data_IF_502352142091
#
_entry.id   IF_502352142091
#
_cell.length_a   1.000
_cell.length_b   1.000
_cell.length_c   1.000
_cell.angle_alpha   90.00
_cell.angle_beta   90.00
_cell.angle_gamma   90.00
#
_symmetry.space_group_name_H-M   'P 1'
#
loop_
_entity.id
_entity.type
_entity.pdbx_description
1 polymer ?
#
# COMPACT_ATOMS: atom_id res chain seq x y z
N UNK A 1 5.02 31.50 -16.45
CA UNK A 1 5.19 30.21 -16.18
C UNK A 1 4.82 29.56 -16.91
N UNK A 2 5.26 28.57 -17.26
CA UNK A 2 5.37 27.31 -18.18
C UNK A 2 4.13 26.34 -17.41
N UNK A 3 3.18 25.87 -17.98
CA UNK A 3 2.13 25.07 -17.29
C UNK A 3 2.89 23.67 -17.21
N UNK A 4 3.00 23.29 -15.65
CA UNK A 4 3.63 21.57 -15.84
C UNK A 4 2.71 20.35 -16.58
N UNK A 5 3.85 20.02 -17.22
CA UNK A 5 3.35 18.28 -17.71
C UNK A 5 3.60 17.03 -17.07
N UNK A 6 2.36 16.85 -16.63
CA UNK A 6 2.08 15.59 -15.59
C UNK A 6 1.42 14.08 -15.98
N UNK A 7 2.33 13.33 -15.71
CA UNK A 7 2.14 11.80 -16.54
C UNK A 7 2.02 11.16 -15.11
N UNK A 8 1.31 10.05 -15.15
CA UNK A 8 0.75 9.29 -14.32
C UNK A 8 1.16 7.72 -15.09
N UNK A 9 1.40 6.86 -14.94
CA UNK A 9 1.58 5.57 -15.36
C UNK A 9 1.41 4.33 -14.34
N UNK A 10 0.24 3.64 -15.11
CA UNK A 10 -0.06 2.68 -13.65
C UNK A 10 -0.23 1.29 -14.78
N UNK A 11 0.31 0.04 -14.46
CA UNK A 11 0.55 -1.05 -15.38
C UNK A 11 -0.87 -1.88 -15.06
N UNK A 12 -1.47 -2.04 -16.31
CA UNK A 12 -2.47 -2.84 -16.39
C UNK A 12 -2.57 -4.34 -15.69
N UNK A 13 -3.27 -4.43 -14.28
CA UNK A 13 -3.52 -5.50 -13.79
C UNK A 13 -2.05 -6.19 -13.42
N UNK A 14 -1.05 -5.86 -12.53
CA UNK A 14 0.08 -5.73 -13.10
C UNK A 14 0.42 -7.10 -12.49
N UNK A 15 0.55 -7.36 -11.23
CA UNK A 15 0.66 -9.02 -10.83
C UNK A 15 -0.04 -9.81 -12.23
N UNK A 16 -0.80 -10.02 -12.14
CA UNK A 16 -1.49 -11.26 -12.97
C UNK A 16 -1.36 -11.11 -14.07
N UNK A 17 -0.65 -9.53 -15.03
CA UNK A 17 -0.67 -9.69 -16.19
C UNK A 17 0.64 -10.19 -16.33
N UNK A 18 1.85 -10.28 -15.59
CA UNK A 18 3.16 -10.93 -14.89
C UNK A 18 3.02 -12.36 -14.87
N UNK A 19 2.36 -12.66 -14.27
CA UNK A 19 1.95 -14.17 -14.15
C UNK A 19 1.59 -14.87 -15.54
N UNK A 20 0.42 -13.95 -16.37
CA UNK A 20 -0.24 -14.47 -18.16
C UNK A 20 1.01 -14.16 -19.18
N UNK A 21 1.84 -13.07 -18.99
CA UNK A 21 3.68 -13.19 -19.45
C UNK A 21 4.20 -14.09 -19.20
N UNK A 22 4.08 -14.57 -18.22
CA UNK A 22 5.30 -16.22 -17.67
C UNK A 22 4.65 -17.14 -18.10
N UNK A 23 3.65 -17.18 -18.03
CA UNK A 23 2.67 -18.73 -18.15
C UNK A 23 1.36 -18.62 -19.04
N UNK A 24 1.80 -18.53 -20.45
CA UNK A 24 0.73 -17.97 -21.70
C UNK A 24 -0.40 -19.32 -21.29
N UNK A 25 -0.16 -20.49 -20.58
CA UNK A 25 -1.73 -21.10 -20.61
C UNK A 25 -2.66 -20.46 -19.34
N UNK A 26 -2.27 -19.54 -18.90
CA UNK A 26 -3.11 -18.60 -17.81
C UNK A 26 -3.94 -17.12 -18.77
N UNK A 27 -3.41 -17.07 -19.74
CA UNK A 27 -3.74 -15.82 -20.91
C UNK A 27 -5.11 -16.42 -21.10
N UNK A 28 -6.18 -15.10 -21.19
CA UNK A 28 -7.93 -15.26 -21.17
C UNK A 28 -8.58 -16.23 -20.03
N UNK A 29 -7.43 -16.69 -19.34
CA UNK A 29 -8.79 -16.99 -17.89
C UNK A 29 -8.40 -15.95 -16.97
N UNK A 30 -9.50 -16.31 -15.95
CA UNK A 30 -9.91 -15.41 -14.78
C UNK A 30 -8.75 -16.18 -14.11
N UNK A 31 -8.37 -15.10 -13.79
CA UNK A 31 -6.54 -15.16 -13.05
C UNK A 31 -6.90 -14.18 -11.52
N UNK A 32 -6.60 -14.59 -10.12
CA UNK A 32 -6.26 -13.78 -9.33
C UNK A 32 -5.09 -14.20 -8.53
N UNK A 33 -3.89 -13.20 -8.19
CA UNK A 33 -3.09 -13.92 -7.89
C UNK A 33 -2.98 -13.76 -6.14
N UNK A 34 -2.83 -14.21 -5.71
CA UNK A 34 -2.98 -13.94 -4.05
C UNK A 34 -2.40 -15.69 -3.28
N UNK A 35 -2.76 -15.51 -1.81
CA UNK A 35 -2.63 -17.43 -1.32
C UNK A 35 -4.22 -17.58 -0.90
N UNK A 36 -4.21 -19.23 -1.78
CA UNK A 36 -5.58 -19.94 -1.81
C UNK A 36 -5.36 -20.88 -0.99
N UNK A 37 -6.10 -20.02 0.47
CA UNK A 37 -6.55 -20.53 1.90
C UNK A 37 -7.42 -19.84 2.41
N UNK A 38 -8.07 -19.77 3.67
CA UNK A 38 -9.36 -19.51 4.57
C UNK A 38 -9.08 -17.88 4.60
N UNK A 39 -7.78 -17.77 4.62
CA UNK A 39 -7.66 -15.99 4.90
C UNK A 39 -7.15 -15.41 4.03
N UNK A 40 -6.60 -15.99 2.80
CA UNK A 40 -6.27 -15.36 1.90
C UNK A 40 -6.85 -14.12 1.09
N UNK A 41 -6.37 -13.22 0.34
CA UNK A 41 -6.99 -12.18 -0.07
C UNK A 41 -6.13 -11.78 -1.77
N UNK A 42 -7.29 -11.70 -2.57
CA UNK A 42 -6.88 -11.13 -3.80
C UNK A 42 -5.54 -10.03 -3.72
N UNK A 43 -4.46 -9.87 -4.52
CA UNK A 43 -3.79 -8.82 -4.38
C UNK A 43 -3.85 -8.12 -5.97
N UNK A 44 -3.85 -8.85 -6.65
CA UNK A 44 -4.35 -8.77 -7.89
C UNK A 44 -5.41 -9.67 -8.37
N UNK A 45 -6.44 -8.99 -9.50
CA UNK A 45 -7.38 -9.63 -10.50
C UNK A 45 -6.83 -9.26 -12.00
N UNK A 46 -6.77 -10.31 -12.80
CA UNK A 46 -6.74 -10.03 -14.26
C UNK A 46 -8.01 -9.49 -14.99
N UNK A 47 -8.39 -9.06 -15.85
CA UNK A 47 -9.48 -7.92 -16.52
C UNK A 47 -10.75 -9.26 -16.60
N UNK A 48 -10.37 -10.30 -17.16
CA UNK A 48 -11.09 -11.22 -17.21
C UNK A 48 -12.06 -11.96 -15.76
N UNK A 49 -11.28 -11.82 -14.84
CA UNK A 49 -11.52 -11.98 -12.87
C UNK A 49 -12.53 -10.77 -12.82
N UNK A 50 -12.15 -9.37 -13.48
CA UNK A 50 -13.05 -8.16 -13.09
C UNK A 50 -14.54 -8.34 -13.58
N UNK A 51 -14.68 -9.04 -15.02
CA UNK A 51 -15.98 -8.94 -15.32
C UNK A 51 -16.97 -9.62 -14.22
N UNK A 52 -16.64 -10.77 -13.30
CA UNK A 52 -16.70 -11.51 -12.21
C UNK A 52 -17.49 -10.52 -10.96
N UNK A 53 -16.44 -9.25 -10.76
CA UNK A 53 -16.82 -8.71 -9.93
C UNK A 53 -15.92 -8.75 -8.58
N UNK A 54 -14.75 -9.69 -9.29
CA UNK A 54 -13.39 -9.96 -8.86
C UNK A 54 -12.32 -8.80 -8.85
N UNK A 55 -12.19 -8.29 -7.44
CA UNK A 55 -11.13 -7.14 -7.54
C UNK A 55 -10.18 -7.27 -6.20
N UNK A 56 -9.20 -6.36 -6.22
CA UNK A 56 -8.24 -6.20 -5.26
C UNK A 56 -8.77 -6.04 -3.82
N UNK A 57 -8.11 -6.42 -3.05
CA UNK A 57 -8.67 -6.95 -1.14
C UNK A 57 -9.93 -7.74 -1.02
N UNK A 58 -10.61 -8.55 -1.92
CA UNK A 58 -11.63 -9.44 -1.35
C UNK A 58 -11.16 -10.55 -1.09
N UNK A 59 -11.27 -11.25 -0.34
CA UNK A 59 -11.61 -12.44 0.28
C UNK A 59 -11.17 -13.33 -1.13
N UNK A 60 -10.44 -14.61 -0.91
CA UNK A 60 -10.36 -15.44 -1.96
C UNK A 60 -11.91 -16.30 -2.02
N UNK A 61 -12.08 -16.87 -0.39
CA UNK A 61 -13.47 -17.25 -0.96
C UNK A 61 -14.40 -17.14 -1.68
N UNK A 62 -14.50 -15.44 -1.18
CA UNK A 62 -15.58 -14.62 -1.99
C UNK A 62 -15.58 -14.68 -3.59
N UNK A 63 -13.79 -14.70 -3.85
CA UNK A 63 -13.95 -14.53 -5.15
C UNK A 63 -14.31 -15.76 -6.03
N UNK A 64 -13.96 -16.88 -5.40
CA UNK A 64 -14.43 -18.18 -5.82
C UNK A 64 -16.32 -18.40 -5.80
N UNK A 65 -16.61 -17.33 -5.19
CA UNK A 65 -17.77 -18.10 -5.28
C UNK A 65 -18.45 -16.67 -6.00
N UNK A 66 -18.07 -15.75 -6.81
CA UNK A 66 -18.60 -14.95 -7.68
C UNK A 66 -17.44 -15.46 -9.37
N UNK A 67 -16.72 -16.04 -9.05
CA UNK A 67 -16.04 -16.71 -10.31
C UNK A 67 -15.30 -18.26 -10.23
N UNK A 68 -16.36 -19.25 -10.10
CA UNK A 68 -16.02 -20.50 -9.61
C UNK A 68 -15.29 -21.05 -10.49
N UNK A 69 -14.27 -20.79 -11.65
CA UNK A 69 -13.32 -21.06 -12.65
C UNK A 69 -12.28 -20.09 -12.22
N UNK A 70 -12.46 -19.47 -11.36
CA UNK A 70 -11.43 -18.43 -11.28
C UNK A 70 -10.04 -19.63 -11.04
N UNK A 71 -8.73 -18.85 -11.46
CA UNK A 71 -7.25 -19.83 -11.33
C UNK A 71 -6.56 -18.54 -9.58
N UNK A 72 -6.06 -19.41 -8.87
CA UNK A 72 -5.36 -18.90 -7.95
C UNK A 72 -3.77 -19.23 -8.56
N UNK A 73 -3.09 -17.82 -8.21
CA UNK A 73 -1.47 -17.74 -8.59
C UNK A 73 -0.71 -17.56 -6.97
N UNK A 74 -0.28 -18.19 -6.89
CA UNK A 74 0.69 -17.35 -5.13
C UNK A 74 1.58 -16.41 -5.45
N UNK A 75 1.74 -15.26 -5.26
CA UNK A 75 2.46 -13.82 -6.04
C UNK A 75 4.06 -13.96 -5.96
N UNK A 76 4.61 -13.74 -6.49
CA UNK A 76 6.09 -13.90 -7.25
C UNK A 76 7.07 -12.71 -6.97
N UNK A 77 6.88 -11.98 -6.08
CA UNK A 77 7.15 -10.46 -5.10
C UNK A 77 8.44 -10.12 -5.76
N UNK A 78 9.49 -11.54 -6.11
CA UNK A 78 10.91 -10.63 -6.26
C UNK A 78 10.32 -10.68 -8.35
N UNK A 79 9.71 -11.20 -8.47
CA UNK A 79 10.03 -11.58 -10.18
C UNK A 79 9.34 -9.91 -10.19
N UNK A 80 7.71 -9.51 -9.61
CA UNK A 80 7.21 -8.52 -9.90
C UNK A 80 8.04 -7.09 -9.84
N UNK A 81 8.92 -7.29 -8.40
CA UNK A 81 10.29 -6.12 -8.69
C UNK A 81 11.34 -6.07 -9.37
N UNK A 82 11.57 -7.38 -9.99
CA UNK A 82 12.38 -7.14 -11.52
C UNK A 82 11.66 -6.26 -12.40
N UNK A 83 10.44 -6.64 -12.84
CA UNK A 83 9.64 -6.10 -13.86
C UNK A 83 9.78 -4.61 -13.75
N UNK A 84 8.99 -4.56 -12.49
CA UNK A 84 8.82 -2.97 -12.18
C UNK A 84 10.24 -1.97 -12.27
N UNK A 85 11.40 -2.49 -11.84
CA UNK A 85 12.70 -2.15 -11.96
C UNK A 85 13.12 -1.77 -13.14
N UNK A 86 12.76 -2.48 -14.59
CA UNK A 86 12.76 -2.55 -15.84
C UNK A 86 11.79 -1.49 -16.35
N UNK A 87 10.90 -1.21 -15.89
CA UNK A 87 9.77 0.04 -15.80
C UNK A 87 10.58 1.18 -15.68
N UNK A 88 10.73 1.17 -14.44
CA UNK A 88 11.34 2.27 -13.77
C UNK A 88 12.41 2.97 -14.83
N UNK A 89 13.32 2.06 -15.37
CA UNK A 89 14.45 2.53 -16.00
C UNK A 89 13.95 3.45 -17.55
N UNK A 90 12.46 2.76 -18.23
CA UNK A 90 12.18 3.66 -18.96
C UNK A 90 11.82 5.07 -18.77
N UNK A 91 10.96 4.89 -17.51
CA UNK A 91 10.77 6.35 -16.80
C UNK A 91 12.43 7.18 -16.58
N UNK A 92 12.78 7.08 -16.41
CA UNK A 92 14.13 7.90 -15.88
C UNK A 92 14.83 8.06 -17.38
N UNK A 93 14.96 7.67 -18.16
CA UNK A 93 15.51 7.80 -19.99
C UNK A 93 14.71 8.98 -19.88
N UNK A 94 13.76 9.70 -19.71
CA UNK A 94 12.54 10.72 -20.26
C UNK A 94 12.95 11.75 -18.84
N UNK A 95 12.81 11.37 -17.59
CA UNK A 95 13.06 12.54 -16.79
C UNK A 95 13.55 11.68 -15.67
N UNK A 96 14.54 12.94 -14.59
CA UNK A 96 15.04 12.75 -13.37
C UNK A 96 13.58 12.56 -12.07
N UNK A 97 12.48 13.76 -12.71
CA UNK A 97 11.71 14.08 -11.68
C UNK A 97 10.20 12.70 -11.21
N UNK A 98 10.98 11.51 -11.17
CA UNK A 98 9.87 10.23 -10.70
C UNK A 98 9.80 9.83 -9.96
N UNK A 99 8.22 10.20 -9.35
CA UNK A 99 7.73 10.01 -8.07
C UNK A 99 6.79 8.19 -8.25
N UNK A 100 7.50 7.37 -7.38
CA UNK A 100 6.96 5.66 -7.23
C UNK A 100 5.72 6.06 -6.25
N UNK A 101 4.39 5.49 -6.82
CA UNK A 101 3.52 5.56 -5.81
C UNK A 101 3.42 4.42 -5.12
N UNK A 102 3.80 3.20 -5.95
CA UNK A 102 3.84 1.75 -5.85
C UNK A 102 4.95 0.78 -6.70
N UNK A 103 4.84 -0.24 -6.62
CA UNK A 103 5.92 -0.81 -7.47
C UNK A 103 5.09 -1.23 -9.31
N UNK A 104 4.38 -0.55 -9.39
CA UNK A 104 3.39 -0.51 -10.85
C UNK A 104 3.22 0.61 -11.20
N UNK A 105 3.57 1.98 -10.33
CA UNK A 105 2.56 3.39 -10.68
C UNK A 105 3.39 4.36 -10.49
N UNK A 106 3.70 5.22 -11.25
CA UNK A 106 4.48 6.53 -10.94
C UNK A 106 3.60 7.84 -11.76
N UNK A 107 4.46 9.09 -10.87
CA UNK A 107 4.10 10.53 -11.37
C UNK A 107 5.24 10.58 -11.92
N UNK A 108 5.14 11.17 -13.64
CA UNK A 108 6.28 11.60 -13.65
C UNK A 108 6.35 13.53 -14.35
N UNK A 109 7.22 13.82 -13.78
CA UNK A 109 7.37 15.68 -14.40
C UNK A 109 8.16 15.49 -15.01
N UNK A 110 7.59 15.33 -16.49
CA UNK A 110 8.06 15.88 -18.11
C UNK A 110 7.64 17.32 -18.61
N UNK A 111 7.49 18.49 -17.81
CA UNK A 111 7.87 19.71 -18.12
C UNK A 111 9.14 20.26 -18.90
N UNK A 112 9.96 19.34 -18.25
CA UNK A 112 11.34 19.63 -19.58
C UNK A 112 11.47 17.92 -19.31
N UNK A 113 11.89 17.70 -20.51
CA UNK A 113 11.99 16.22 -20.66
C UNK A 113 13.15 16.12 -21.44
N UNK A 114 14.17 14.99 -21.24
CA UNK A 114 15.33 14.58 -21.69
C UNK A 114 15.34 14.77 -23.33
N UNK A 115 14.50 14.49 -23.95
CA UNK A 115 14.28 14.07 -25.44
C UNK A 115 13.98 15.53 -26.12
N UNK A 116 13.88 16.55 -25.58
CA UNK A 116 13.03 18.05 -26.31
C UNK A 116 11.61 17.73 -26.71
N UNK A 117 10.83 16.42 -26.41
CA UNK A 117 9.38 15.89 -26.58
C UNK A 117 8.69 17.15 -26.49
N UNK A 118 8.09 18.08 -27.44
CA UNK A 118 7.08 18.83 -26.71
C UNK A 118 5.66 18.73 -26.09
N UNK A 119 4.77 17.10 -26.27
CA UNK A 119 3.90 17.07 -26.12
C UNK A 119 4.01 16.20 -25.03
N UNK A 120 3.39 16.16 -23.72
CA UNK A 120 3.57 15.09 -22.97
C UNK A 120 2.85 13.84 -22.93
N UNK A 121 2.01 14.22 -23.89
CA UNK A 121 0.86 12.94 -24.37
C UNK A 121 1.87 12.04 -25.81
N UNK A 122 2.81 12.54 -26.27
CA UNK A 122 3.63 11.83 -27.48
C UNK A 122 4.51 11.03 -25.85
N UNK A 123 5.47 11.84 -25.40
CA UNK A 123 6.41 11.23 -24.29
C UNK A 123 5.38 9.95 -23.53
N UNK A 124 4.27 10.22 -23.20
CA UNK A 124 3.42 9.40 -22.67
C UNK A 124 2.79 7.84 -23.74
N UNK A 125 3.03 8.12 -24.63
CA UNK A 125 2.98 7.32 -25.47
C UNK A 125 3.84 6.23 -26.17
N UNK A 126 4.90 7.17 -26.28
CA UNK A 126 6.17 6.26 -26.39
C UNK A 126 6.86 5.35 -24.71
N UNK A 127 6.47 6.32 -23.76
CA UNK A 127 6.74 5.20 -22.33
C UNK A 127 6.00 3.86 -22.83
N UNK A 128 4.65 4.05 -23.17
CA UNK A 128 3.81 2.53 -23.35
C UNK A 128 4.07 1.96 -23.83
N UNK A 129 4.87 2.59 -24.83
CA UNK A 129 5.17 1.88 -26.33
C UNK A 129 6.57 0.82 -25.95
N UNK A 130 7.40 1.45 -25.48
CA UNK A 130 8.97 0.82 -24.53
C UNK A 130 8.31 -0.08 -23.42
N UNK A 131 7.62 0.05 -22.94
CA UNK A 131 6.78 -0.83 -21.69
C UNK A 131 6.82 -2.38 -22.52
N UNK A 132 5.74 -1.78 -23.55
CA UNK A 132 5.41 -3.07 -24.11
C UNK A 132 7.03 -3.80 -24.80
N UNK A 133 7.27 -3.05 -25.38
CA UNK A 133 8.25 -3.34 -26.46
C UNK A 133 9.71 -4.55 -25.53
N UNK A 134 9.52 -3.78 -23.96
CA UNK A 134 11.15 -4.02 -23.08
C UNK A 134 9.94 -5.64 -22.32
N UNK A 135 8.79 -5.61 -22.08
CA UNK A 135 8.36 -6.28 -20.92
C UNK A 135 7.18 -6.87 -21.41
N UNK A 136 6.51 -6.76 -22.70
CA UNK A 136 5.54 -6.92 -23.44
C UNK A 136 4.39 -7.21 -22.54
N UNK A 137 4.57 -5.95 -21.64
CA UNK A 137 3.48 -6.07 -20.32
C UNK A 137 2.54 -4.30 -20.68
N UNK A 138 1.44 -4.16 -20.63
CA UNK A 138 0.44 -3.03 -20.87
C UNK A 138 0.56 -2.03 -19.54
N UNK A 139 0.90 -0.86 -20.00
CA UNK A 139 0.79 0.21 -19.02
C UNK A 139 -0.54 1.34 -19.45
N UNK A 140 -1.40 1.99 -18.17
CA UNK A 140 -2.44 2.98 -18.47
C UNK A 140 -1.87 4.09 -18.27
N UNK A 141 -1.97 5.42 -18.98
CA UNK A 141 -1.12 6.66 -18.71
C UNK A 141 -2.50 7.87 -18.62
N UNK A 142 -2.21 8.54 -18.01
CA UNK A 142 -3.03 9.65 -17.78
C UNK A 142 -2.02 11.18 -17.63
N UNK A 143 -2.39 11.87 -18.62
CA UNK A 143 -1.78 13.44 -19.00
C UNK A 143 -2.68 14.20 -18.41
N UNK A 144 -1.83 15.32 -17.69
CA UNK A 144 -2.81 16.39 -16.91
C UNK A 144 -1.62 17.84 -16.66
N UNK A 145 -1.77 18.44 -16.13
CA UNK A 145 -0.82 19.69 -15.58
C UNK A 145 -0.77 19.85 -13.94
N UNK A 146 -1.75 18.62 -13.31
CA UNK A 146 -0.89 18.31 -11.70
C UNK A 146 -1.57 16.49 -11.52
N UNK A 147 -1.18 16.29 -10.41
CA UNK A 147 -0.65 14.63 -9.91
C UNK A 147 -2.34 14.35 -9.84
N UNK A 148 -2.99 15.18 -9.34
CA UNK A 148 -4.28 14.74 -9.54
C UNK A 148 -5.11 14.43 -10.46
N UNK A 149 -5.16 15.06 -11.11
CA UNK A 149 -5.87 14.64 -12.14
C UNK A 149 -5.15 13.35 -13.50
N UNK A 150 -3.72 13.74 -13.31
CA UNK A 150 -3.07 12.80 -13.94
C UNK A 150 -3.41 11.53 -13.80
N UNK A 151 -3.80 11.59 -12.35
CA UNK A 151 -4.29 9.93 -11.57
C UNK A 151 -5.56 9.67 -11.65
N UNK A 152 -6.04 10.47 -12.47
CA UNK A 152 -7.46 10.45 -12.01
C UNK A 152 -7.71 10.06 -13.69
N UNK A 153 -6.84 10.76 -14.90
CA UNK A 153 -6.94 10.48 -16.17
C UNK A 153 -6.39 9.13 -16.38
N UNK A 154 -5.37 8.43 -15.84
CA UNK A 154 -4.92 7.40 -16.32
C UNK A 154 -5.80 5.91 -16.07
N UNK A 155 -6.75 6.30 -15.10
CA UNK A 155 -8.00 5.33 -14.67
C UNK A 155 -8.92 5.31 -15.34
N UNK A 156 -9.43 6.39 -16.88
CA UNK A 156 -10.50 6.46 -17.09
C UNK A 156 -10.76 5.55 -18.63
N UNK A 157 -9.34 4.88 -19.20
CA UNK A 157 -9.97 4.37 -20.58
C UNK A 157 -8.58 2.95 -19.91
N UNK A 158 -8.63 2.32 -19.25
CA UNK A 158 -8.02 0.87 -18.86
C UNK A 158 -8.55 -0.05 -19.62
N UNK A 159 -7.96 -1.13 -19.66
CA UNK A 159 -6.68 -1.37 -19.78
C UNK A 159 -5.43 -0.54 -21.34
N UNK A 160 -4.67 -0.42 -21.42
CA UNK A 160 -3.65 -0.10 -22.27
C UNK A 160 -4.47 1.81 -22.95
N UNK A 161 -5.13 1.94 -21.66
CA UNK A 161 -5.70 3.61 -22.19
C UNK A 161 -4.57 4.66 -22.22
N UNK A 162 -5.03 5.89 -22.72
CA UNK A 162 -4.53 7.12 -23.11
C UNK A 162 -5.17 8.04 -22.58
N UNK A 163 -5.26 9.20 -21.50
CA UNK A 163 -6.08 9.59 -21.78
C UNK A 163 -5.34 11.37 -21.11
N UNK A 164 -6.23 12.34 -21.47
CA UNK A 164 -5.50 13.55 -21.33
C UNK A 164 -7.04 14.54 -20.93
N UNK A 165 -6.58 15.58 -20.18
CA UNK A 165 -7.43 15.99 -19.38
C UNK A 165 -6.82 17.62 -19.88
N UNK A 166 -6.90 18.40 -20.18
CA UNK A 166 -6.49 19.41 -21.02
C UNK A 166 -6.83 20.17 -20.20
N UNK A 167 -6.04 21.70 -19.75
CA UNK A 167 -6.60 22.76 -18.68
C UNK A 167 -7.67 23.39 -19.25
N UNK A 168 -8.06 23.52 -20.20
CA UNK A 168 -9.27 24.40 -20.78
C UNK A 168 -10.89 23.50 -20.15
N UNK A 169 -10.46 22.13 -20.42
CA UNK A 169 -11.42 21.24 -20.10
C UNK A 169 -11.15 20.77 -18.77
N UNK A 170 -10.67 20.94 -17.94
CA UNK A 170 -10.49 20.27 -16.57
C UNK A 170 -11.41 20.38 -15.45
N UNK A 171 -12.19 21.82 -15.41
CA UNK A 171 -12.84 22.35 -14.50
C UNK A 171 -14.33 21.25 -15.27
N UNK A 172 -14.83 20.98 -15.87
CA UNK A 172 -15.73 20.33 -16.34
C UNK A 172 -16.01 19.14 -16.62
N UNK A 173 -14.75 18.32 -16.49
CA UNK A 173 -14.33 17.16 -16.07
C UNK A 173 -14.31 16.47 -14.68
N UNK A 174 -13.82 17.38 -14.18
CA UNK A 174 -14.16 17.47 -12.14
C UNK A 174 -15.51 17.79 -11.99
N UNK A 175 -15.84 18.64 -12.08
CA UNK A 175 -17.82 18.32 -12.19
C UNK A 175 -18.75 17.50 -12.30
N UNK A 176 -18.42 16.94 -13.58
CA UNK A 176 -18.99 15.61 -13.60
C UNK A 176 -18.41 14.50 -12.95
N UNK A 177 -17.17 14.46 -12.58
CA UNK A 177 -16.63 13.01 -11.93
C UNK A 177 -17.51 12.64 -10.58
N UNK A 178 -18.13 11.37 -10.90
CA UNK A 178 -18.24 10.70 -9.28
C UNK A 178 -17.79 11.25 -8.01
N UNK A 179 -17.83 11.09 -7.09
CA UNK A 179 -16.73 11.55 -5.65
C UNK A 179 -16.07 10.12 -5.64
N UNK A 180 -16.51 8.57 -6.04
CA UNK A 180 -15.50 7.89 -5.76
C UNK A 180 -14.43 7.40 -6.32
N UNK A 181 -14.44 8.48 -7.89
CA UNK A 181 -13.61 8.91 -9.10
C UNK A 181 -12.58 9.86 -8.10
N UNK A 182 -12.64 10.89 -7.25
CA UNK A 182 -11.78 11.69 -6.82
C UNK A 182 -10.52 10.91 -5.76
N UNK A 183 -9.37 10.63 -6.21
CA UNK A 183 -8.15 10.49 -5.68
C UNK A 183 -8.10 10.44 -4.01
N UNK A 184 -7.59 9.80 -3.19
CA UNK A 184 -7.86 9.55 -1.98
C UNK A 184 -9.82 9.38 -1.23
N UNK A 185 -10.60 9.69 -2.03
CA UNK A 185 -11.81 9.08 -1.64
C UNK A 185 -12.04 7.28 -1.91
N UNK A 186 -11.81 6.69 -0.90
CA UNK A 186 -12.31 5.30 -0.48
C UNK A 186 -13.56 5.70 0.05
N UNK A 187 -13.99 4.13 0.27
CA UNK A 187 -15.46 3.94 0.07
C UNK A 187 -16.17 4.60 1.45
N UNK A 188 -15.93 4.86 2.82
CA UNK A 188 -15.74 4.94 3.69
C UNK A 188 -16.02 6.83 3.95
N UNK A 189 -15.41 7.00 3.10
CA UNK A 189 -14.96 8.65 2.92
C UNK A 189 -16.47 9.19 2.12
N UNK A 190 -16.77 8.04 0.67
CA UNK A 190 -17.60 8.62 -0.12
C UNK A 190 -19.26 8.12 0.59
N UNK A 191 -19.31 7.17 1.59
CA UNK A 191 -20.94 7.17 2.34
C UNK A 191 -20.81 8.42 3.09
N UNK A 192 -19.77 8.83 3.54
CA UNK A 192 -19.50 10.21 4.41
C UNK A 192 -20.26 11.16 3.51
N UNK A 193 -19.62 11.85 2.29
CA UNK A 193 -19.82 12.37 0.87
C UNK A 193 -21.07 12.72 1.20
N UNK A 194 -21.86 11.51 0.25
CA UNK A 194 -23.01 10.85 0.22
C UNK A 194 -23.91 11.15 1.29
N UNK A 195 -23.80 11.26 2.75
CA UNK A 195 -24.48 11.67 3.53
C UNK A 195 -24.50 13.22 3.90
N UNK A 196 -23.87 13.76 3.66
CA UNK A 196 -23.75 15.37 3.20
C UNK A 196 -24.45 16.02 1.80
N UNK A 197 -24.60 15.29 0.68
CA UNK A 197 -25.19 15.40 -0.68
C UNK A 197 -24.46 15.76 -1.35
N UNK A 198 -23.19 15.03 -1.23
CA UNK A 198 -22.28 15.17 -2.33
C UNK A 198 -21.66 13.66 -3.06
N UNK A 199 -22.22 13.84 -4.39
CA UNK A 199 -22.21 12.75 -5.45
C UNK A 199 -20.94 13.00 -6.53
N UNK A 200 -20.84 14.09 -7.00
CA UNK A 200 -20.05 14.84 -8.05
C UNK A 200 -19.39 15.67 -7.76
N UNK A 201 -18.29 16.16 -8.13
CA UNK A 201 -17.41 17.23 -8.05
C UNK A 201 -17.53 18.46 -8.14
N UNK A 202 -18.86 18.76 -8.86
CA UNK A 202 -19.74 19.97 -8.77
C UNK A 202 -20.73 19.92 -7.53
N UNK A 203 -20.97 18.87 -7.12
CA UNK A 203 -21.55 19.36 -5.53
C UNK A 203 -20.57 19.56 -4.77
N UNK A 204 -19.36 19.26 -4.61
CA UNK A 204 -18.46 19.27 -3.81
C UNK A 204 -17.30 20.40 -3.88
N UNK A 205 -17.67 21.33 -5.03
CA UNK A 205 -16.61 22.78 -5.63
C UNK A 205 -17.72 23.67 -4.42
N UNK A 206 -18.83 23.24 -4.55
CA UNK A 206 -19.83 24.23 -3.91
C UNK A 206 -19.85 24.02 -2.38
N UNK A 207 -19.16 23.22 -1.68
CA UNK A 207 -18.76 23.26 -0.32
C UNK A 207 -17.87 24.47 0.25
N UNK A 208 -18.20 24.86 1.40
CA UNK A 208 -17.10 25.52 2.13
C UNK A 208 -15.84 25.09 2.53
N UNK A 209 -14.46 25.92 2.12
CA UNK A 209 -13.45 24.96 2.61
C UNK A 209 -13.43 24.79 4.28
N UNK A 210 -13.84 25.54 4.95
CA UNK A 210 -14.13 25.35 6.61
C UNK A 210 -14.89 24.09 6.82
N UNK A 211 -15.94 23.78 6.31
CA UNK A 211 -17.24 22.88 6.45
C UNK A 211 -16.21 21.37 6.16
N UNK A 212 -15.44 21.41 5.18
CA UNK A 212 -14.55 20.05 4.47
C UNK A 212 -13.54 19.71 5.75
N UNK A 213 -13.25 21.05 6.11
CA UNK A 213 -12.26 20.66 7.46
C UNK A 213 -12.37 20.55 8.29
N UNK A 214 -13.49 20.87 9.02
CA UNK A 214 -14.08 20.77 10.13
C UNK A 214 -14.70 19.29 10.04
N UNK A 215 -15.25 18.55 8.76
CA UNK A 215 -15.83 17.04 8.99
C UNK A 215 -14.49 16.27 8.56
N UNK A 216 -13.72 16.32 7.48
CA UNK A 216 -12.81 15.54 6.95
C UNK A 216 -11.01 15.76 7.32
N UNK A 217 -11.17 16.85 8.18
CA UNK A 217 -9.49 17.17 8.58
C UNK A 217 -8.90 17.79 7.57
N UNK A 218 -7.54 17.22 7.79
CA UNK A 218 -6.43 17.79 6.92
C UNK A 218 -7.00 17.38 5.71
N UNK A 219 -7.38 16.19 5.21
CA UNK A 219 -8.11 15.69 3.94
C UNK A 219 -8.82 16.64 3.41
N UNK A 220 -9.78 17.82 3.87
CA UNK A 220 -10.95 18.53 3.52
C UNK A 220 -9.76 20.01 2.65
N UNK A 221 -9.14 20.11 3.55
CA UNK A 221 -8.30 20.95 2.24
C UNK A 221 -7.86 20.85 0.59
N UNK A 222 -7.45 19.71 0.87
CA UNK A 222 -7.13 18.50 -0.55
C UNK A 222 -8.61 18.41 -1.55
N UNK A 223 -9.53 17.82 -0.42
CA UNK A 223 -10.65 17.92 -1.36
C UNK A 223 -11.69 19.09 -2.02
N UNK A 224 -11.24 19.98 -1.08
CA UNK A 224 -11.60 21.24 -1.54
C UNK A 224 -10.78 21.64 -2.70
N UNK A 225 -9.51 21.87 -2.84
CA UNK A 225 -8.73 22.10 -3.78
C UNK A 225 -8.78 21.38 -5.28
N UNK A 226 -9.45 20.29 -4.65
CA UNK A 226 -9.06 18.85 -6.07
C UNK A 226 -10.35 19.47 -6.89
N UNK A 227 -11.73 19.52 -5.88
CA UNK A 227 -12.62 19.88 -6.75
C UNK A 227 -12.89 21.31 -7.76
N UNK A 228 -11.34 22.29 -7.39
CA UNK A 228 -11.15 23.30 -8.14
C UNK A 228 -10.07 22.95 -9.33
N UNK A 229 -9.63 22.26 -9.12
CA UNK A 229 -8.55 21.38 -10.30
C UNK A 229 -7.05 22.20 -9.92
N UNK A 230 -7.15 22.26 -8.53
CA UNK A 230 -5.33 22.88 -7.66
C UNK A 230 -4.70 21.62 -7.05
N UNK A 231 -3.64 21.22 -7.34
CA UNK A 231 -2.42 20.35 -6.97
C UNK A 231 -1.47 21.27 -6.85
N UNK A 232 -1.20 21.58 -6.46
CA UNK A 232 -0.19 22.79 -6.15
C UNK A 232 1.27 21.22 -5.74
N UNK A 233 1.12 20.18 -5.56
CA UNK A 233 1.88 19.52 -5.20
C UNK A 233 2.87 19.18 -5.86
N UNK A 234 4.51 18.70 -5.96
CA UNK A 234 5.76 18.11 -7.24
C UNK A 234 5.79 17.16 -6.81
N UNK A 235 6.30 16.56 -8.11
CA UNK A 235 6.74 15.36 -8.42
C UNK A 235 7.93 15.55 -7.51
N UNK A 236 8.11 14.21 -6.40
CA UNK A 236 9.05 13.90 -5.49
C UNK A 236 9.74 12.81 -5.64
N UNK A 237 10.98 13.05 -5.48
CA UNK A 237 12.16 11.67 -6.38
C UNK A 237 12.20 10.91 -5.02
N UNK A 238 12.45 11.44 -4.11
CA UNK A 238 12.67 10.74 -2.28
C UNK A 238 11.67 10.94 -1.38
N UNK A 239 11.22 10.22 -1.18
CA UNK A 239 10.49 10.04 -0.02
C UNK A 239 11.18 9.51 1.53
N UNK A 240 11.79 9.90 2.21
CA UNK A 240 12.03 9.54 3.39
C UNK A 240 11.43 8.38 4.16
N UNK A 241 11.79 7.48 4.24
CA UNK A 241 11.14 5.99 5.10
C UNK A 241 10.28 6.33 6.45
N UNK A 242 9.46 6.48 6.74
CA UNK A 242 8.56 7.07 8.08
C UNK A 242 8.49 5.27 9.02
N UNK A 243 8.70 4.63 8.61
CA UNK A 243 8.55 2.75 9.31
C UNK A 243 9.28 1.95 8.60
N UNK A 244 9.50 0.72 9.50
CA UNK A 244 9.51 -0.30 9.02
C UNK A 244 8.82 -1.19 10.04
N UNK A 245 8.26 -2.17 9.37
CA UNK A 245 7.36 -2.99 10.08
C UNK A 245 7.09 -5.00 9.14
N UNK A 246 6.50 -5.46 9.97
CA UNK A 246 6.16 -6.73 9.11
C UNK A 246 5.14 -7.15 10.35
N UNK A 247 3.75 -7.77 9.46
CA UNK A 247 2.99 -8.27 10.06
C UNK A 247 2.17 -9.58 9.63
N UNK A 248 1.43 -10.75 9.98
CA UNK A 248 0.89 -11.87 9.63
C UNK A 248 -0.17 -12.18 10.42
N UNK A 249 -0.98 -12.77 9.54
CA UNK A 249 -2.50 -13.08 9.83
C UNK A 249 -2.22 -14.76 9.55
N UNK A 250 -2.43 -15.20 11.11
CA UNK A 250 -2.20 -16.48 11.11
C UNK A 250 -3.20 -17.24 10.25
N UNK A 251 -3.08 -18.72 10.22
CA UNK A 251 -4.15 -19.48 9.58
C UNK A 251 -5.33 -19.70 10.51
N UNK A 252 -4.64 -20.14 11.35
CA UNK A 252 -5.96 -20.27 12.80
C UNK A 252 -5.61 -19.10 13.41
N UNK A 253 -6.67 -18.93 14.60
CA UNK A 253 -6.17 -17.93 15.82
C UNK A 253 -5.67 -18.64 16.77
N UNK A 254 -4.60 -17.60 17.11
CA UNK A 254 -3.36 -18.18 18.45
C UNK A 254 -4.66 -17.93 19.90
N UNK A 255 -4.48 -19.16 20.35
CA UNK A 255 -4.96 -19.19 21.90
C UNK A 255 -4.07 -19.51 22.84
N UNK A 256 -3.15 -19.83 22.60
CA UNK A 256 -1.69 -20.65 23.62
C UNK A 256 -0.96 -19.32 23.86
N UNK A 257 -0.92 -18.37 24.92
CA UNK A 257 0.21 -17.93 25.12
C UNK A 257 1.91 -18.29 25.18
N UNK A 258 2.49 -18.96 24.99
CA UNK A 258 2.85 -19.78 24.38
C UNK A 258 3.30 -19.47 22.98
N UNK A 259 2.33 -19.94 22.08
CA UNK A 259 2.59 -19.95 20.24
C UNK A 259 2.43 -18.62 20.18
N UNK A 260 1.69 -17.77 20.91
CA UNK A 260 1.73 -15.93 20.71
C UNK A 260 2.90 -15.46 20.85
N UNK A 261 4.34 -15.66 22.02
CA UNK A 261 5.36 -15.27 22.07
C UNK A 261 6.32 -15.81 21.21
N UNK A 262 6.09 -17.43 20.58
CA UNK A 262 6.76 -18.19 19.20
C UNK A 262 6.26 -17.28 18.23
N UNK A 263 5.48 -16.47 17.51
CA UNK A 263 5.30 -16.22 16.86
C UNK A 263 5.46 -14.56 17.02
N UNK A 264 5.59 -13.85 18.02
CA UNK A 264 6.10 -12.50 18.28
C UNK A 264 7.41 -12.77 18.15
N UNK A 265 8.29 -13.45 18.12
CA UNK A 265 9.83 -13.60 18.43
C UNK A 265 9.71 -13.57 16.56
N UNK A 266 8.86 -14.47 15.95
CA UNK A 266 9.66 -14.65 14.80
C UNK A 266 9.21 -13.29 13.94
N UNK A 267 7.73 -12.59 14.09
CA UNK A 267 7.86 -11.21 14.09
C UNK A 267 9.19 -10.33 14.40
N UNK A 268 10.17 -10.72 15.43
CA UNK A 268 10.79 -9.83 15.87
C UNK A 268 12.25 -9.98 15.25
N UNK A 269 12.84 -11.33 14.64
CA UNK A 269 13.83 -11.55 14.01
C UNK A 269 13.17 -11.00 12.87
N UNK A 270 12.35 -11.18 11.65
CA UNK A 270 11.64 -10.33 10.49
C UNK A 270 12.00 -9.39 10.94
N UNK A 271 11.64 -8.37 11.71
CA UNK A 271 11.39 -7.10 11.71
C UNK A 271 13.24 -6.47 12.24
N UNK A 272 14.00 -7.51 12.61
CA UNK A 272 15.33 -6.88 12.46
C UNK A 272 16.10 -7.06 11.10
N UNK A 273 15.73 -8.35 10.39
CA UNK A 273 15.98 -8.03 9.62
C UNK A 273 15.95 -6.84 8.42
N UNK A 274 14.94 -6.55 8.14
CA UNK A 274 14.64 -5.40 7.62
C UNK A 274 14.80 -4.22 8.16
N UNK A 275 15.08 -3.84 9.21
CA UNK A 275 15.75 -2.39 9.97
C UNK A 275 17.07 -2.89 9.20
N UNK A 276 17.96 -3.86 9.49
CA UNK A 276 19.31 -3.92 8.59
C UNK A 276 19.23 -3.71 7.15
N UNK A 277 18.24 -4.51 6.52
CA UNK A 277 18.53 -4.26 5.26
C UNK A 277 18.18 -2.83 4.58
N UNK A 278 17.11 -2.06 5.83
CA UNK A 278 17.02 -0.53 4.99
C UNK A 278 17.65 0.71 5.47
N UNK A 279 18.55 0.35 6.74
CA UNK A 279 19.24 1.42 7.18
C UNK A 279 18.67 1.90 8.02
N UNK A 280 17.09 1.46 8.46
CA UNK A 280 16.12 2.58 9.48
C UNK A 280 15.87 2.62 10.69
N UNK A 281 16.45 3.88 11.45
CA UNK A 281 16.44 4.22 12.59
C UNK A 281 14.91 5.12 12.84
N UNK A 282 14.69 4.13 14.09
CA UNK A 282 13.51 4.55 14.72
C UNK A 282 13.66 4.34 16.63
N UNK A 283 12.65 5.14 16.36
CA UNK A 283 12.75 5.53 18.07
C UNK A 283 11.25 4.64 18.93
N UNK A 284 10.12 4.80 18.01
CA UNK A 284 8.68 3.85 18.41
C UNK A 284 8.65 2.55 18.21
N UNK A 285 8.82 1.70 19.02
CA UNK A 285 7.84 0.21 18.44
C UNK A 285 6.46 0.10 18.79
N UNK A 286 5.61 -0.23 17.74
CA UNK A 286 4.27 -0.20 17.92
C UNK A 286 4.08 -2.03 17.56
N UNK A 287 2.87 -2.32 18.44
CA UNK A 287 2.96 -4.02 18.27
C UNK A 287 1.25 -3.74 17.83
N UNK A 288 0.85 -4.20 16.83
CA UNK A 288 -0.81 -4.65 16.59
C UNK A 288 -1.11 -5.96 16.67
N UNK A 289 -2.32 -5.84 16.78
CA UNK A 289 -3.00 -6.74 17.33
C UNK A 289 -4.43 -6.97 16.85
N UNK A 290 -4.75 -8.03 15.78
CA UNK A 290 -6.12 -8.52 15.30
C UNK A 290 -6.78 -9.38 16.32
N UNK A 291 -8.03 -9.54 16.64
CA UNK A 291 -8.51 -10.74 17.51
C UNK A 291 -9.40 -11.71 16.28
N UNK A 292 -9.63 -12.08 16.97
CA UNK A 292 -10.55 -13.30 16.10
C UNK A 292 -12.22 -12.67 15.33
N UNK A 293 -12.65 -11.52 16.55
CA UNK A 293 -13.59 -10.76 16.09
C UNK A 293 -13.62 -9.98 15.13
N UNK A 294 -12.39 -9.52 14.22
CA UNK A 294 -12.13 -8.58 13.66
C UNK A 294 -11.65 -7.45 14.23
N UNK A 295 -11.80 -7.46 15.52
CA UNK A 295 -11.56 -6.01 16.31
C UNK A 295 -9.98 -6.00 16.37
N UNK A 296 -9.27 -4.73 16.93
CA UNK A 296 -8.20 -4.35 16.73
C UNK A 296 -7.68 -3.25 17.95
N UNK A 297 -6.12 -3.80 17.99
CA UNK A 297 -5.51 -2.82 19.02
C UNK A 297 -4.43 -2.50 18.74
N UNK A 298 -3.73 -1.40 19.04
CA UNK A 298 -2.53 -1.14 18.54
C UNK A 298 -1.63 0.11 20.17
N UNK A 299 -0.61 -0.79 20.40
CA UNK A 299 0.56 -0.50 21.22
C UNK A 299 1.51 0.42 20.98
N UNK A 300 1.99 1.20 21.67
CA UNK A 300 3.54 2.00 20.96
C UNK A 300 4.22 2.50 22.17
N UNK A 301 5.31 2.05 22.26
CA UNK A 301 6.42 2.97 23.33
C UNK A 301 7.58 3.54 22.35
N UNK A 302 8.17 4.46 23.02
CA UNK A 302 8.78 5.53 22.33
C UNK A 302 10.27 5.23 23.32
N UNK A 303 11.58 5.07 23.27
CA UNK A 303 12.83 5.12 23.65
C UNK A 303 14.04 6.16 23.28
N UNK A 304 14.46 6.85 23.90
CA UNK A 304 15.81 7.46 23.62
C UNK A 304 16.59 7.15 22.17
N UNK A 305 16.89 6.28 22.71
CA UNK A 305 17.98 4.77 21.75
C UNK A 305 17.41 4.45 20.91
N UNK A 306 17.86 4.45 19.44
CA UNK A 306 17.36 4.00 18.10
C UNK A 306 16.93 2.41 18.61
N UNK A 307 16.18 1.86 17.86
CA UNK A 307 15.49 0.62 18.41
C UNK A 307 16.17 -0.40 16.71
N UNK A 308 16.74 -1.63 16.68
CA UNK A 308 17.53 -1.73 15.70
C UNK A 308 17.28 -3.47 15.62
N UNK A 309 17.91 -3.80 16.97
CA UNK A 309 18.28 -5.52 17.01
C UNK A 309 17.43 -5.86 18.05
N UNK A 310 17.12 -7.22 17.67
CA UNK A 310 16.26 -8.10 18.79
C UNK A 310 16.99 -7.86 19.91
N UNK A 311 17.41 -7.67 20.35
CA UNK A 311 17.97 -7.24 22.11
C UNK A 311 17.15 -6.17 22.08
N UNK A 312 16.97 -4.99 21.21
CA UNK A 312 16.48 -3.57 21.37
C UNK A 312 14.55 -4.05 21.53
N UNK A 313 14.21 -5.13 20.86
CA UNK A 313 12.71 -5.08 19.88
C UNK A 313 12.11 -5.59 21.25
N UNK A 314 12.66 -7.23 21.56
CA UNK A 314 11.86 -8.43 22.22
C UNK A 314 11.47 -8.04 23.49
N UNK A 315 12.30 -6.92 24.15
CA UNK A 315 11.79 -6.60 25.39
C UNK A 315 10.74 -5.60 25.50
N UNK A 316 10.96 -4.60 24.60
CA UNK A 316 9.82 -3.92 23.85
C UNK A 316 8.37 -4.47 23.99
N UNK A 317 8.30 -5.25 22.57
CA UNK A 317 7.38 -5.95 22.01
C UNK A 317 7.01 -6.71 23.37
N UNK A 318 7.50 -7.67 24.23
CA UNK A 318 7.29 -8.33 25.33
C UNK A 318 6.24 -7.32 26.17
N UNK A 319 6.99 -6.52 26.17
CA UNK A 319 6.41 -5.04 27.67
C UNK A 319 5.02 -4.44 26.96
N UNK A 320 4.39 -4.21 25.43
CA UNK A 320 3.71 -3.81 24.48
C UNK A 320 2.90 -5.50 24.59
N UNK A 321 3.15 -6.12 24.67
CA UNK A 321 2.34 -7.29 24.72
C UNK A 321 1.19 -7.36 26.02
N UNK A 322 2.03 -7.48 26.95
CA UNK A 322 1.48 -7.07 27.95
C UNK A 322 0.28 -6.01 28.63
N UNK A 323 0.46 -5.47 27.82
CA UNK A 323 -0.73 -4.33 27.92
C UNK A 323 -2.14 -4.55 27.15
N UNK A 324 -1.91 -5.62 26.65
CA UNK A 324 -3.36 -6.51 25.79
C UNK A 324 -3.90 -7.38 26.40
N UNK A 325 -5.06 -7.86 26.28
CA UNK A 325 -6.27 -8.97 26.28
C UNK A 325 -5.12 -10.32 26.11
N UNK A 326 -3.58 -10.62 25.58
CA UNK A 326 -3.46 -11.71 24.79
C UNK A 326 -3.60 -13.22 25.55
N UNK A 327 -3.72 -12.99 26.51
CA UNK A 327 -4.17 -14.32 27.68
C UNK A 327 -5.79 -14.56 27.37
N UNK A 328 -6.66 -13.79 27.09
CA UNK A 328 -8.26 -14.04 27.03
C UNK A 328 -9.00 -13.82 25.88
N UNK A 329 -7.84 -13.10 24.76
CA UNK A 329 -8.88 -13.39 23.70
C UNK A 329 -8.21 -14.28 22.84
N UNK A 330 -8.42 -14.89 21.19
CA UNK A 330 -7.97 -15.41 20.09
C UNK A 330 -7.31 -14.51 19.26
N UNK A 331 -5.91 -14.30 18.98
CA UNK A 331 -5.17 -13.71 18.30
C UNK A 331 -5.45 -14.21 16.84
N UNK A 332 -6.11 -13.79 16.04
CA UNK A 332 -5.61 -13.40 14.43
C UNK A 332 -4.69 -12.63 13.15
N UNK A 333 -4.01 -11.64 14.13
CA UNK A 333 -2.91 -10.94 13.15
C UNK A 333 -2.03 -10.35 14.39
N UNK A 334 -0.81 -10.10 13.88
CA UNK A 334 0.11 -9.76 14.88
C UNK A 334 1.24 -8.97 13.97
N UNK A 335 1.52 -8.19 14.57
CA UNK A 335 2.62 -6.69 13.66
C UNK A 335 3.39 -5.95 14.94
N UNK A 336 4.35 -6.04 14.14
CA UNK A 336 5.58 -5.10 14.58
C UNK A 336 5.96 -4.28 13.93
N UNK A 337 6.42 -3.02 14.17
CA UNK A 337 6.69 -1.46 13.10
C UNK A 337 7.49 -1.15 14.20
N UNK A 338 8.59 -0.18 13.41
CA UNK A 338 9.59 0.47 14.23
C UNK A 338 9.36 1.76 13.43
N UNK A 339 9.24 2.89 13.84
CA UNK A 339 8.99 4.34 13.53
C UNK A 339 9.59 5.33 14.74
N UNK A 340 8.79 6.68 13.67
CA UNK A 340 9.79 8.07 14.55
C UNK A 340 11.39 8.14 14.36
N UNK A 341 11.47 8.45 13.00
CA UNK A 341 13.39 8.24 12.83
C UNK A 341 13.91 9.52 13.40
N UNK A 342 13.49 10.61 13.75
CA UNK A 342 13.83 11.54 14.02
C UNK A 342 13.95 11.86 15.95
N UNK A 343 13.81 10.52 16.76
CA UNK A 343 13.20 10.34 17.94
C UNK A 343 12.67 10.99 18.59
N UNK A 344 12.38 11.38 20.08
CA UNK A 344 11.73 12.28 20.62
C UNK A 344 11.82 11.94 22.33
N UNK A 345 11.14 12.74 23.00
CA UNK A 345 10.89 12.15 24.44
C UNK A 345 10.66 10.67 24.81
N UNK A 346 11.17 9.93 25.29
CA UNK A 346 11.07 8.86 25.57
C UNK A 346 11.82 8.00 27.09
N UNK A 347 11.42 6.96 27.49
CA UNK A 347 12.25 6.30 28.61
C UNK A 347 13.11 5.53 27.80
N UNK A 348 14.38 5.61 28.78
CA UNK A 348 15.51 4.90 28.59
C UNK A 348 14.81 3.49 29.26
N UNK A 349 14.81 2.55 28.15
CA UNK A 349 14.33 0.87 28.55
C UNK A 349 15.90 0.13 28.37
N UNK A 350 16.52 -0.10 29.04
CA UNK A 350 17.73 -1.47 28.87
C UNK A 350 17.38 -2.51 28.78
N UNK A 351 17.67 -2.92 27.91
CA UNK A 351 17.46 -4.68 27.77
C UNK A 351 17.66 -5.31 28.77
N UNK A 352 16.97 -6.71 29.34
CA UNK A 352 16.87 -7.22 30.27
C UNK A 352 17.33 -8.79 30.12
N UNK A 353 18.32 -8.49 29.06
CA UNK A 353 18.43 -10.11 28.28
C UNK A 353 20.09 -9.96 29.14
N UNK A 354 20.08 -11.38 29.31
CA UNK A 354 21.32 -12.28 29.89
C UNK A 354 22.20 -12.74 29.02
N UNK A 355 23.48 -12.59 28.31
CA UNK A 355 23.81 -13.65 27.29
C UNK A 355 23.69 -14.93 27.52
N UNK A 356 23.16 -15.88 26.70
CA UNK A 356 23.20 -17.57 26.88
C UNK A 356 21.63 -17.93 27.25
N UNK A 357 20.53 -17.00 27.69
CA UNK A 357 19.48 -17.22 28.35
C UNK A 357 18.34 -17.19 26.38
N UNK A 358 17.42 -18.16 26.63
CA UNK A 358 16.34 -18.25 25.85
C UNK A 358 15.58 -16.94 25.99
N UNK A 359 15.00 -16.89 25.15
CA UNK A 359 14.28 -15.29 24.76
C UNK A 359 13.06 -15.30 25.98
N UNK A 360 12.90 -16.81 26.40
CA UNK A 360 11.53 -16.88 27.01
C UNK A 360 11.50 -17.36 28.40
N UNK A 361 11.45 -16.85 29.33
CA UNK A 361 10.85 -17.39 30.67
C UNK A 361 10.17 -18.81 30.75
N UNK A 362 10.87 -19.76 31.63
CA UNK A 362 9.99 -21.20 31.87
C UNK A 362 8.73 -20.80 32.17
N UNK A 363 8.05 -20.09 32.94
CA UNK A 363 6.94 -20.24 32.87
C UNK A 363 6.22 -18.90 31.82
N UNK A 364 6.26 -18.40 30.47
CA UNK A 364 5.70 -18.23 29.65
C UNK A 364 5.74 -19.31 28.58
N UNK A 365 6.26 -20.87 28.64
CA UNK A 365 6.42 -21.69 27.86
C UNK A 365 5.43 -23.12 29.03
N UNK A 366 4.88 -22.56 30.13
CA UNK A 366 3.55 -23.48 30.73
C UNK A 366 2.86 -23.96 29.77
N UNK A 367 1.68 -23.47 28.80
CA UNK A 367 1.24 -23.84 27.80
C UNK A 367 1.59 -24.38 26.57
N UNK A 368 2.56 -25.32 26.63
CA UNK A 368 3.49 -25.59 25.10
C UNK A 368 1.99 -26.67 24.77
N UNK A 369 1.58 -26.64 23.29
CA UNK A 369 0.17 -27.64 23.03
C UNK A 369 0.64 -28.95 22.91
N UNK A 370 2.17 -29.41 22.94
CA UNK A 370 2.36 -30.62 22.42
C UNK A 370 3.34 -31.49 24.20
N UNK A 371 2.75 -31.32 24.99
CA UNK A 371 2.95 -31.66 26.34
C UNK A 371 4.06 -30.98 27.24
N UNK A 372 4.42 -31.12 28.52
CA UNK A 372 5.98 -30.94 28.87
C UNK A 372 6.93 -32.16 28.39
N UNK A 373 7.93 -30.87 27.39
CA UNK A 373 9.18 -31.50 27.18
C UNK A 373 9.94 -32.17 27.86
N UNK A 374 9.43 -33.01 29.35
CA UNK A 374 10.62 -33.45 30.50
C UNK A 374 9.78 -34.31 31.34
#
# INVERSE_FOLDING_TARGET
MSQRKIIHIDMDAFFASVEQHDDPSLCGLPLAVGFDGPRGVVSTASYEARQYGVHSAMPIATAKRRCPQLRIVTPRFDRYKEISGRVHRIFLDYTDLVEPLSIDEAFLDVTENRHGVALATDVAREIKQRIVEETGLTASAGVSYNKFLAKVASDYRKPDGLFVIHPTKAQGFIDSLRIEQFWGVGPKTAVRMHQMGIFTGAQLRRVSRQHLVQVFGKAGHIYYDFARGIDLRPVVTDHDRKSVGCEQTFLEDLRLSSAILIELYHLVLELEQRIAKSGFLGHTLTLKMKWGDMTQVTRSLTQLAAIQTKDDILPLAKRLLRQTEYKTRSVRLMGVAVSNPQGGEGEEVRPQWVEGFLPFQEWEIEEYPYGNPL
#
